data_IF_473558611928
#
_entry.id   IF_473558611928
#
_cell.length_a   1.000
_cell.length_b   1.000
_cell.length_c   1.000
_cell.angle_alpha   90.00
_cell.angle_beta   90.00
_cell.angle_gamma   90.00
#
_symmetry.space_group_name_H-M   'P 1'
#
loop_
_entity.id
_entity.type
_entity.pdbx_description
1 polymer ?
#
# COMPACT_ATOMS: atom_id res chain seq x y z
N UNK A 1 -9.27 12.25 -5.58
CA UNK A 1 -9.66 12.49 -4.74
C UNK A 1 -9.06 11.92 -3.77
N UNK A 2 -7.50 12.02 -3.51
CA UNK A 2 -6.40 11.44 -2.89
C UNK A 2 -6.83 11.11 -1.39
N UNK A 3 -6.49 10.39 -1.19
CA UNK A 3 -7.11 10.15 0.42
C UNK A 3 -5.57 10.47 0.99
N UNK A 4 -6.36 11.46 2.15
CA UNK A 4 -4.84 11.67 2.84
C UNK A 4 -5.07 11.40 4.57
N UNK A 5 -4.26 11.39 5.25
CA UNK A 5 -4.04 10.77 6.14
C UNK A 5 -5.25 11.20 7.41
N UNK A 6 -5.94 10.83 8.10
CA UNK A 6 -6.79 11.05 8.98
C UNK A 6 -6.87 10.30 10.65
N UNK A 7 -7.46 10.42 11.32
CA UNK A 7 -7.44 9.67 12.58
C UNK A 7 -8.37 8.80 12.48
N UNK A 8 -9.50 8.02 11.32
CA UNK A 8 -9.79 7.38 11.64
C UNK A 8 -9.13 6.14 10.82
N UNK A 9 -7.81 6.63 9.95
CA UNK A 9 -6.85 5.53 9.53
C UNK A 9 -5.86 4.96 10.81
N UNK A 10 -6.07 5.61 11.97
CA UNK A 10 -5.05 4.83 13.32
C UNK A 10 -5.78 3.64 13.61
N UNK A 11 -4.41 2.76 13.71
CA UNK A 11 -4.41 1.43 14.10
C UNK A 11 -4.07 1.43 15.98
N UNK A 12 -3.74 2.42 15.95
CA UNK A 12 -3.32 2.76 17.45
C UNK A 12 -1.89 2.60 18.06
N UNK A 13 -1.41 1.88 17.05
CA UNK A 13 0.35 1.85 17.31
C UNK A 13 0.65 2.60 16.23
N UNK A 14 1.72 3.46 16.96
CA UNK A 14 1.97 4.56 16.50
C UNK A 14 3.45 3.88 15.29
N UNK A 15 3.80 3.06 15.03
CA UNK A 15 4.69 2.55 14.22
C UNK A 15 4.30 2.38 12.80
N UNK A 16 3.02 1.43 13.30
CA UNK A 16 2.17 0.98 11.97
C UNK A 16 1.13 2.28 11.57
N UNK A 17 0.99 3.52 12.25
CA UNK A 17 0.88 4.28 12.33
C UNK A 17 1.02 5.14 11.17
N UNK A 18 2.37 5.30 11.51
CA UNK A 18 3.61 6.02 10.74
C UNK A 18 3.80 4.89 9.25
N UNK A 19 3.80 4.01 9.38
CA UNK A 19 3.96 3.41 8.01
C UNK A 19 2.65 3.26 7.21
N UNK A 20 1.88 3.60 7.40
CA UNK A 20 0.37 4.11 7.14
C UNK A 20 0.67 5.39 6.06
N UNK A 21 1.23 6.18 6.72
CA UNK A 21 1.11 7.89 6.09
C UNK A 21 2.49 7.69 5.27
N UNK A 22 3.43 6.94 5.32
CA UNK A 22 4.29 6.97 4.52
C UNK A 22 3.74 6.10 3.21
N UNK A 23 2.91 5.50 3.30
CA UNK A 23 2.56 4.59 1.44
C UNK A 23 1.62 5.69 1.30
N UNK A 24 0.77 6.08 2.14
CA UNK A 24 -0.19 7.41 1.96
C UNK A 24 0.51 7.97 0.77
N UNK A 25 1.99 8.53 1.55
CA UNK A 25 2.57 9.47 0.82
C UNK A 25 2.98 9.11 -0.27
N UNK A 26 3.75 7.86 -0.26
CA UNK A 26 4.67 7.69 -1.93
C UNK A 26 3.25 6.97 -3.10
N UNK A 27 1.75 7.38 -2.58
CA UNK A 27 0.70 6.91 -3.19
C UNK A 27 0.33 8.41 -3.85
N UNK A 28 1.02 9.29 -3.38
CA UNK A 28 0.78 10.71 -3.78
C UNK A 28 1.98 10.90 -4.69
N UNK A 29 2.93 11.14 -4.32
CA UNK A 29 3.88 11.09 -5.32
C UNK A 29 3.40 10.05 -6.53
N UNK A 30 3.47 8.84 -6.49
CA UNK A 30 2.65 7.84 -7.84
C UNK A 30 1.97 8.73 -8.82
N UNK A 31 0.85 9.00 -8.20
CA UNK A 31 -0.11 10.13 -8.52
C UNK A 31 -0.08 11.41 -9.26
N UNK A 32 1.00 12.31 -8.42
CA UNK A 32 1.43 13.24 -8.86
C UNK A 32 2.54 12.95 -10.27
N UNK A 33 3.30 11.68 -10.19
CA UNK A 33 3.87 11.57 -11.40
C UNK A 33 3.04 11.24 -12.69
N UNK A 34 1.82 10.45 -12.33
CA UNK A 34 1.13 9.93 -13.36
C UNK A 34 0.26 11.24 -14.09
N UNK A 35 0.02 12.56 -13.52
CA UNK A 35 -0.92 13.56 -13.50
C UNK A 35 0.20 14.33 -14.71
N UNK A 36 1.68 14.36 -13.96
CA UNK A 36 2.55 15.19 -14.47
C UNK A 36 3.24 14.84 -16.26
N UNK A 37 2.45 13.58 -16.06
CA UNK A 37 3.20 12.54 -17.58
C UNK A 37 4.15 12.27 -17.80
N UNK A 38 4.98 12.06 -16.47
CA UNK A 38 6.12 11.10 -16.00
C UNK A 38 6.27 10.50 -16.90
N UNK A 39 7.77 9.55 -17.67
CA UNK A 39 7.99 8.51 -17.85
C UNK A 39 7.44 7.37 -17.25
N UNK A 40 7.84 5.97 -17.72
CA UNK A 40 7.21 4.63 -17.12
C UNK A 40 8.61 4.39 -16.39
N UNK A 41 9.77 5.07 -16.38
CA UNK A 41 10.71 4.92 -15.34
C UNK A 41 10.75 5.60 -14.42
N UNK A 42 9.99 6.68 -13.88
CA UNK A 42 9.49 7.78 -13.17
C UNK A 42 8.51 6.63 -12.44
N UNK A 43 7.48 6.15 -12.74
CA UNK A 43 6.40 5.39 -12.27
C UNK A 43 7.01 4.18 -11.85
N UNK A 44 8.03 3.22 -12.43
CA UNK A 44 8.28 2.06 -12.35
C UNK A 44 9.19 2.21 -10.27
N UNK A 45 10.21 3.34 -10.87
CA UNK A 45 11.03 3.26 -9.59
C UNK A 45 9.99 3.85 -8.05
N UNK A 46 8.66 4.53 -8.50
CA UNK A 46 7.79 4.99 -7.44
C UNK A 46 7.23 3.69 -6.91
N UNK A 47 6.56 3.38 -7.87
CA UNK A 47 5.96 1.41 -7.59
C UNK A 47 6.94 0.65 -7.10
N UNK A 48 8.15 0.32 -7.33
CA UNK A 48 9.61 -0.45 -6.82
C UNK A 48 9.54 0.46 -5.34
N UNK A 49 9.41 1.51 -5.13
CA UNK A 49 9.48 1.84 -3.50
C UNK A 49 8.40 1.75 -2.90
N UNK A 50 7.03 1.35 -3.39
CA UNK A 50 5.82 1.13 -2.45
C UNK A 50 5.59 -0.31 -2.56
N UNK A 51 6.31 -1.07 -3.64
CA UNK A 51 6.23 -2.75 -2.95
C UNK A 51 7.07 -2.88 -1.62
N UNK A 52 8.38 -2.21 -1.97
CA UNK A 52 9.46 -2.60 -0.53
C UNK A 52 8.63 -1.96 0.77
N UNK A 53 8.00 -0.52 0.52
CA UNK A 53 7.52 0.08 1.87
C UNK A 53 6.48 -1.32 2.54
N UNK A 54 5.04 -1.43 1.54
CA UNK A 54 4.36 -2.47 1.88
C UNK A 54 5.24 -3.33 2.72
N UNK A 55 5.91 -4.06 1.59
CA UNK A 55 6.59 -5.44 2.37
C UNK A 55 7.10 -5.12 3.62
N UNK A 56 7.41 -4.48 3.84
CA UNK A 56 8.10 -3.92 5.20
C UNK A 56 7.16 -3.68 5.98
N UNK A 57 5.97 -3.03 5.82
CA UNK A 57 4.88 -2.69 6.84
C UNK A 57 4.00 -3.65 6.95
N UNK A 58 3.99 -4.52 6.12
CA UNK A 58 3.33 -5.93 6.44
C UNK A 58 3.95 -7.11 7.00
N UNK A 59 4.94 -6.92 7.13
CA UNK A 59 5.91 -8.01 7.84
C UNK A 59 6.04 -7.52 9.47
N UNK A 60 6.32 -6.73 9.89
CA UNK A 60 6.15 -5.66 11.03
C UNK A 60 4.28 -5.91 11.67
N UNK A 61 3.67 -5.67 10.34
CA UNK A 61 2.23 -5.91 11.28
C UNK A 61 1.54 -7.53 11.34
N UNK A 62 1.84 -8.36 10.60
CA UNK A 62 1.88 -9.80 10.60
C UNK A 62 2.87 -10.19 12.03
N UNK A 63 4.10 -10.06 11.86
CA UNK A 63 4.81 -10.47 13.30
C UNK A 63 4.10 -9.80 14.72
N UNK A 64 3.13 -8.24 14.80
CA UNK A 64 2.67 -7.68 16.30
C UNK A 64 1.45 -9.29 15.97
N UNK A 65 1.33 -9.31 15.17
CA UNK A 65 -0.50 -10.38 14.91
C UNK A 65 -0.11 -11.76 15.59
N UNK A 66 0.85 -12.34 14.86
CA UNK A 66 1.37 -13.57 15.42
C UNK A 66 1.72 -13.60 16.53
N UNK A 67 2.63 -12.77 17.12
CA UNK A 67 3.58 -12.71 18.65
C UNK A 67 1.81 -12.48 19.40
N UNK A 68 1.25 -11.97 19.05
CA UNK A 68 0.26 -11.58 20.26
C UNK A 68 -1.26 -12.55 20.00
N UNK A 69 -1.15 -13.47 18.87
CA UNK A 69 -2.60 -14.71 18.43
C UNK A 69 -3.64 -14.32 18.09
N UNK A 70 -3.17 -12.97 17.21
CA UNK A 70 -4.60 -12.79 16.72
C UNK A 70 -4.90 -13.90 15.38
N UNK A 71 -6.31 -14.08 15.61
CA UNK A 71 -7.15 -15.46 15.14
C UNK A 71 -6.93 -15.01 13.73
N UNK A 72 -7.28 -13.80 13.26
CA UNK A 72 -8.05 -13.68 11.83
C UNK A 72 -6.49 -13.46 10.50
N UNK A 73 -5.46 -13.47 11.38
CA UNK A 73 -3.72 -13.79 11.27
C UNK A 73 -3.61 -14.08 9.72
N UNK A 74 -3.87 -15.13 9.36
CA UNK A 74 -3.90 -16.32 8.13
C UNK A 74 -4.82 -16.11 6.79
N UNK A 75 -5.94 -15.19 7.33
CA UNK A 75 -6.74 -14.37 5.93
C UNK A 75 -5.91 -13.24 6.05
N UNK A 76 -5.73 -12.09 7.36
CA UNK A 76 -4.86 -11.20 6.67
C UNK A 76 -3.42 -10.93 5.86
N UNK A 77 -2.86 -11.93 6.00
CA UNK A 77 -1.46 -12.38 5.01
C UNK A 77 -1.68 -12.81 3.33
N UNK A 78 -2.76 -13.47 2.89
CA UNK A 78 -3.22 -13.58 2.05
C UNK A 78 -3.88 -12.35 1.02
N UNK A 79 -4.24 -11.82 1.54
CA UNK A 79 -4.73 -10.14 1.31
C UNK A 79 -3.66 -9.23 1.18
N UNK A 80 -2.20 -9.49 1.74
CA UNK A 80 -1.25 -8.77 2.22
C UNK A 80 -0.53 -9.18 0.50
N UNK A 81 -0.25 -10.49 0.60
CA UNK A 81 0.51 -11.38 -0.44
C UNK A 81 -0.35 -11.33 -1.68
N UNK A 82 -1.78 -11.08 -1.74
CA UNK A 82 -2.46 -10.34 -3.32
C UNK A 82 -2.21 -9.25 -3.96
N UNK A 83 -2.42 -8.19 -2.65
CA UNK A 83 -1.52 -6.85 -3.27
C UNK A 83 -0.41 -6.82 -3.74
N UNK A 84 0.73 -7.32 -2.94
CA UNK A 84 2.41 -7.47 -3.57
C UNK A 84 2.27 -8.04 -5.17
N UNK A 85 1.66 -8.62 -5.13
CA UNK A 85 1.52 -9.87 -6.75
C UNK A 85 1.17 -9.09 -7.70
N UNK A 86 -0.37 -8.26 -7.18
CA UNK A 86 -0.62 -6.91 -8.25
C UNK A 86 0.22 -5.93 -8.68
N UNK A 87 0.93 -5.54 -7.16
CA UNK A 87 1.68 -4.36 -7.40
C UNK A 87 2.79 -4.58 -8.32
N UNK A 88 3.39 -5.96 -8.34
CA UNK A 88 4.71 -6.44 -8.75
C UNK A 88 4.40 -6.95 -10.40
N UNK A 89 2.93 -7.12 -10.76
CA UNK A 89 2.43 -7.26 -11.76
C UNK A 89 2.60 -5.86 -13.17
N UNK A 90 2.06 -5.22 -12.15
CA UNK A 90 1.63 -3.86 -12.65
C UNK A 90 3.47 -3.07 -12.89
N UNK A 91 4.66 -3.75 -12.12
CA UNK A 91 5.76 -2.72 -11.81
C UNK A 91 6.79 -3.30 -13.05
N UNK A 92 6.10 -4.82 -13.30
CA UNK A 92 6.56 -5.53 -14.75
C UNK A 92 6.05 -5.15 -15.89
N UNK A 93 5.02 -4.33 -15.88
CA UNK A 93 4.23 -3.56 -16.78
C UNK A 93 5.00 -2.25 -17.04
N UNK A 94 5.05 -2.11 -16.91
CA UNK A 94 6.09 -0.40 -16.64
C UNK A 94 7.49 -0.62 -17.15
N UNK A 95 7.65 -1.59 -17.06
CA UNK A 95 9.26 -1.94 -17.34
C UNK A 95 9.27 -2.09 -19.02
N UNK A 96 8.24 -3.57 -19.28
CA UNK A 96 7.92 -4.11 -20.71
C UNK A 96 7.67 -2.70 -21.34
N UNK A 97 7.11 -1.68 -21.14
CA UNK A 97 6.20 -0.62 -22.22
C UNK A 97 7.47 0.51 -22.33
N UNK A 98 8.66 0.21 -21.70
CA UNK A 98 9.91 1.14 -21.86
C UNK A 98 10.47 1.00 -22.71
N UNK A 99 10.39 -0.71 -23.11
CA UNK A 99 10.71 -0.73 -24.70
C UNK A 99 10.22 -0.44 -25.84
N UNK A 100 10.30 1.06 -25.96
CA UNK A 100 9.65 2.05 -27.16
C UNK A 100 8.56 2.54 -27.23
N UNK A 101 7.74 2.81 -26.23
CA UNK A 101 6.64 3.97 -25.70
C UNK A 101 7.31 5.31 -25.26
N UNK A 102 7.01 5.73 -25.75
CA UNK A 102 7.27 7.65 -25.22
C UNK A 102 6.61 8.24 -24.11
N UNK A 103 5.51 7.21 -23.81
CA UNK A 103 4.48 8.21 -23.16
C UNK A 103 3.93 7.01 -22.40
N UNK A 104 3.62 6.72 -20.90
CA UNK A 104 2.52 5.47 -20.16
C UNK A 104 1.30 5.69 -20.51
N UNK A 105 0.47 5.28 -21.08
CA UNK A 105 -0.78 5.19 -21.32
C UNK A 105 -1.56 6.20 -20.30
N UNK A 106 -2.52 7.17 -20.28
CA UNK A 106 -3.00 8.03 -19.05
C UNK A 106 -4.28 7.23 -18.61
N UNK A 107 -4.77 6.12 -19.71
CA UNK A 107 -5.66 5.37 -18.83
C UNK A 107 -5.11 4.23 -17.77
N UNK A 108 -4.16 3.86 -18.36
CA UNK A 108 -3.65 2.93 -17.07
C UNK A 108 -3.66 3.29 -15.87
N UNK A 109 -2.64 4.90 -15.77
CA UNK A 109 -2.42 5.38 -14.77
C UNK A 109 -3.44 5.42 -13.98
N UNK A 110 -4.66 5.83 -14.25
CA UNK A 110 -6.00 6.32 -13.28
C UNK A 110 -6.52 5.47 -12.95
N UNK A 111 -6.82 4.09 -13.85
CA UNK A 111 -7.08 2.63 -12.85
C UNK A 111 -6.26 1.99 -12.13
N UNK A 112 -4.96 2.30 -12.61
CA UNK A 112 -3.93 1.97 -11.18
C UNK A 112 -3.94 2.65 -10.03
N UNK A 113 -3.87 4.05 -9.94
CA UNK A 113 -4.21 5.01 -8.93
C UNK A 113 -5.19 4.68 -8.38
N UNK A 114 -6.62 4.50 -9.11
CA UNK A 114 -7.92 4.07 -8.16
C UNK A 114 -7.77 3.14 -7.34
N UNK A 115 -7.60 1.65 -8.18
CA UNK A 115 -6.94 0.31 -7.62
C UNK A 115 -5.85 0.72 -6.19
N UNK A 116 -5.01 0.78 -6.11
CA UNK A 116 -4.23 1.03 -5.06
C UNK A 116 -4.66 1.80 -4.16
N UNK A 117 -5.35 3.21 -4.40
CA UNK A 117 -5.80 4.02 -3.42
C UNK A 117 -7.00 3.75 -2.59
N UNK A 118 -7.64 2.81 -3.13
CA UNK A 118 -8.98 2.07 -2.39
C UNK A 118 -8.58 0.98 -2.07
N UNK A 119 -7.68 0.30 -2.63
CA UNK A 119 -7.00 -1.21 -1.75
C UNK A 119 -6.41 -0.56 -0.36
N UNK A 120 -5.57 0.47 -0.31
CA UNK A 120 -4.91 0.86 1.10
C UNK A 120 -5.71 1.39 2.10
N UNK A 121 -7.22 2.08 1.43
CA UNK A 121 -7.93 2.97 2.47
C UNK A 121 -9.02 1.93 2.93
N UNK A 122 -9.44 0.65 2.00
CA UNK A 122 -10.27 -0.62 2.04
C UNK A 122 -9.84 -1.44 3.42
N UNK A 123 -8.59 -2.03 2.95
CA UNK A 123 -8.00 -2.37 4.02
C UNK A 123 -7.90 -1.62 5.30
N UNK A 124 -6.80 -0.78 5.32
CA UNK A 124 -6.73 -0.21 6.76
C UNK A 124 -8.23 -0.11 7.51
N UNK A 125 -9.52 0.44 6.91
CA UNK A 125 -10.50 0.00 7.46
C UNK A 125 -11.40 -0.73 7.56
N UNK A 126 -10.99 -1.83 6.76
CA UNK A 126 -11.86 -3.10 6.72
C UNK A 126 -11.17 -4.41 7.73
N UNK A 127 -9.68 -4.42 7.39
CA UNK A 127 -8.96 -5.57 7.97
C UNK A 127 -8.19 -5.08 9.25
N UNK A 128 -7.10 -3.38 8.66
CA UNK A 128 -6.40 -3.85 9.82
C UNK A 128 -6.96 -2.84 11.53
N UNK A 129 -8.04 -2.16 11.12
CA UNK A 129 -8.81 -1.83 12.34
C UNK A 129 -9.23 -3.14 12.95
N UNK A 130 -9.47 -3.99 12.70
CA UNK A 130 -9.54 -5.19 12.97
C UNK A 130 -8.54 -6.28 14.24
N UNK A 131 -7.89 -5.59 14.03
CA UNK A 131 -6.75 -5.95 14.66
C UNK A 131 -6.49 -4.99 16.10
N UNK A 132 -7.16 -3.40 16.07
CA UNK A 132 -6.71 -2.66 16.77
C UNK A 132 -7.41 -2.94 18.36
N UNK A 133 -8.66 -3.51 18.36
CA UNK A 133 -9.15 -3.77 19.61
C UNK A 133 -7.83 -4.61 20.41
N UNK A 134 -7.46 -5.62 19.75
CA UNK A 134 -6.83 -6.66 20.38
C UNK A 134 -5.62 -6.55 20.65
N UNK A 135 -4.79 -6.00 19.66
CA UNK A 135 -3.57 -5.34 20.05
C UNK A 135 -3.28 -4.73 20.98
N UNK A 136 -4.57 -3.57 21.35
CA UNK A 136 -4.39 -2.52 22.21
C UNK A 136 -4.69 -2.79 23.64
N UNK A 137 -5.63 -4.56 23.42
CA UNK A 137 -5.86 -4.68 24.78
C UNK A 137 -4.92 -4.91 25.97
N UNK A 138 -3.76 -5.60 24.93
CA UNK A 138 -2.42 -6.32 25.50
C UNK A 138 -1.94 -5.37 25.22
N UNK A 139 -1.83 -3.76 25.43
CA UNK A 139 -0.62 -2.63 25.58
C UNK A 139 0.31 -2.49 24.72
N UNK A 140 -0.14 -2.85 23.39
CA UNK A 140 0.69 -2.77 22.05
C UNK A 140 -0.07 -1.24 21.70
N UNK A 141 0.85 -0.17 21.55
CA UNK A 141 0.75 1.05 21.27
C UNK A 141 1.84 2.07 20.47
#
# INVERSE_FOLDING_TARGET
MYVTWDESLSVGVAELDSDHKKLLAILDDFSTACYAGQGSQDLHDILARLIENAKHHFDKEEALMDRHGYPMLAEHKKEHQKLIEQMERLERSLCAEAVGAASFPLSVSNDTMKFLNNWLTDHIKADDLGYKPHLNSLGVR
#
